data_IF_353186290052
#
_entry.id   IF_353186290052
#
_cell.length_a   1.000
_cell.length_b   1.000
_cell.length_c   1.000
_cell.angle_alpha   90.00
_cell.angle_beta   90.00
_cell.angle_gamma   90.00
#
_symmetry.space_group_name_H-M   'P 1'
#
loop_
_entity.id
_entity.type
_entity.pdbx_description
1 polymer ?
#
# COMPACT_ATOMS: atom_id res chain seq x y z
N UNK A 1 -18.28 46.24 -5.44
CA UNK A 1 -18.28 45.06 -6.55
C UNK A 1 -18.28 43.91 -5.31
N UNK A 2 -19.25 43.17 -5.32
CA UNK A 2 -19.73 42.76 -4.27
C UNK A 2 -19.14 40.95 -5.01
N UNK A 3 -18.39 40.39 -3.45
CA UNK A 3 -18.04 39.04 -3.54
C UNK A 3 -18.75 38.16 -3.88
N UNK A 4 -18.10 37.42 -4.48
CA UNK A 4 -19.17 36.12 -5.48
C UNK A 4 -19.50 35.07 -4.26
N UNK A 5 -20.25 34.85 -3.97
CA UNK A 5 -20.40 32.92 -2.77
C UNK A 5 -19.83 32.21 -3.49
N UNK A 6 -18.91 32.02 -2.64
CA UNK A 6 -18.40 30.98 -3.33
C UNK A 6 -18.87 29.42 -2.29
N UNK A 7 -19.99 29.00 -2.78
CA UNK A 7 -20.55 27.93 -2.11
C UNK A 7 -19.88 26.84 -2.15
N UNK A 8 -19.14 26.73 -0.76
CA UNK A 8 -18.05 25.34 -0.39
C UNK A 8 -18.94 24.14 -0.69
N UNK A 9 -18.34 22.86 -1.32
CA UNK A 9 -19.07 22.17 -2.07
C UNK A 9 -19.04 21.24 -1.02
N UNK A 10 -20.67 20.97 -0.74
CA UNK A 10 -21.29 20.42 -0.03
C UNK A 10 -20.64 18.93 -0.42
N UNK A 11 -19.79 18.53 1.04
CA UNK A 11 -19.02 17.23 1.21
C UNK A 11 -20.14 16.30 2.04
N UNK A 12 -21.38 15.44 1.02
CA UNK A 12 -22.39 14.26 1.24
C UNK A 12 -21.82 14.28 2.36
N UNK A 13 -22.48 14.38 3.82
CA UNK A 13 -21.64 13.34 4.97
C UNK A 13 -22.25 11.78 4.66
N UNK A 14 -20.62 11.20 4.36
CA UNK A 14 -20.38 9.75 4.41
C UNK A 14 -21.27 8.55 5.68
N UNK A 15 -22.30 8.18 5.14
CA UNK A 15 -23.08 7.20 6.04
C UNK A 15 -21.58 6.13 6.42
N UNK A 16 -21.43 6.41 7.48
CA UNK A 16 -20.74 5.39 8.92
C UNK A 16 -19.31 4.71 8.12
N UNK A 17 -18.91 5.00 6.80
CA UNK A 17 -17.41 4.75 6.62
C UNK A 17 -16.50 6.09 5.80
N UNK A 18 -15.85 6.84 6.97
CA UNK A 18 -15.10 7.98 5.71
C UNK A 18 -13.78 6.93 6.17
N UNK A 19 -13.71 6.55 4.53
CA UNK A 19 -12.13 6.03 4.39
C UNK A 19 -10.97 7.08 4.62
N UNK A 20 -9.78 6.75 5.54
CA UNK A 20 -8.79 8.01 5.60
C UNK A 20 -8.01 8.24 4.71
N UNK A 21 -8.16 8.11 3.36
CA UNK A 21 -7.41 7.53 2.25
C UNK A 21 -8.06 7.62 0.62
N UNK A 22 -6.97 8.36 0.35
CA UNK A 22 -7.70 7.90 -1.87
C UNK A 22 -6.40 7.64 -2.44
N UNK A 23 -6.85 7.23 -3.51
CA UNK A 23 -6.00 6.68 -3.97
C UNK A 23 -5.73 7.54 -5.96
N UNK A 24 -4.97 7.75 -6.56
CA UNK A 24 -5.07 8.28 -8.02
C UNK A 24 -4.58 6.73 -9.18
N UNK A 25 -4.53 5.64 -8.53
CA UNK A 25 -4.30 4.44 -8.97
C UNK A 25 -5.52 3.82 -9.75
N UNK A 26 -6.29 3.69 -10.86
CA UNK A 26 -7.02 2.95 -11.07
C UNK A 26 -6.81 1.22 -10.69
N UNK A 27 -7.50 0.35 -9.54
CA UNK A 27 -7.61 -0.58 -9.35
C UNK A 27 -8.48 -1.71 -10.23
N UNK A 28 -9.41 -1.22 -11.18
CA UNK A 28 -10.03 -2.27 -11.16
C UNK A 28 -9.80 -2.08 -13.26
N UNK A 29 -9.50 -1.22 -13.46
CA UNK A 29 -8.83 -0.97 -14.91
C UNK A 29 -8.41 -1.80 -15.81
N UNK A 30 -7.88 -1.98 -16.93
CA UNK A 30 -6.87 -3.15 -17.88
C UNK A 30 -5.99 -1.75 -18.38
N UNK A 31 -4.93 -2.30 -18.17
CA UNK A 31 -3.90 -2.01 -18.23
C UNK A 31 -2.57 -1.48 -17.79
N UNK A 32 -2.07 -0.62 -17.97
CA UNK A 32 -1.42 -0.08 -16.85
C UNK A 32 -1.76 1.04 -16.01
N UNK A 33 -1.54 1.37 -14.45
CA UNK A 33 -2.01 2.58 -13.66
C UNK A 33 -0.83 2.45 -12.69
N UNK A 34 -0.33 3.83 -12.45
CA UNK A 34 0.65 3.72 -11.54
C UNK A 34 0.90 5.04 -11.34
N UNK A 35 0.73 5.29 -9.75
CA UNK A 35 0.52 6.11 -8.62
C UNK A 35 0.78 5.72 -7.39
N UNK A 36 -0.49 6.76 -6.44
CA UNK A 36 -0.10 6.43 -5.28
C UNK A 36 -1.38 5.75 -4.22
N UNK A 37 -1.09 5.62 -3.50
CA UNK A 37 -2.31 5.72 -2.29
C UNK A 37 -1.75 7.30 -1.49
N UNK A 38 -2.52 7.74 -0.93
CA UNK A 38 -2.33 8.75 -0.25
C UNK A 38 -3.48 8.45 1.10
N UNK A 39 -2.47 8.68 2.31
CA UNK A 39 -2.89 8.81 3.83
C UNK A 39 -2.45 10.36 4.53
N UNK A 40 -4.02 10.92 4.16
CA UNK A 40 -3.51 12.37 4.89
C UNK A 40 -2.79 12.07 6.57
N UNK A 41 -2.16 13.34 6.69
CA UNK A 41 -1.65 13.04 8.19
C UNK A 41 -1.70 14.45 8.78
N UNK A 42 -1.22 15.05 9.77
CA UNK A 42 -0.60 16.69 10.26
C UNK A 42 0.26 16.10 11.40
N UNK A 43 1.33 15.95 11.09
CA UNK A 43 2.50 16.05 11.92
C UNK A 43 3.09 17.25 12.39
N UNK A 44 3.65 17.49 13.53
CA UNK A 44 4.05 18.63 13.75
C UNK A 44 4.73 19.23 13.18
N UNK A 45 5.75 18.60 12.13
CA UNK A 45 6.67 19.33 10.98
C UNK A 45 5.68 19.38 9.46
N UNK A 46 4.78 19.28 9.17
CA UNK A 46 3.72 18.99 8.42
C UNK A 46 2.31 19.30 8.84
N UNK A 47 1.60 20.30 9.03
CA UNK A 47 0.37 20.39 9.20
C UNK A 47 -0.88 19.81 7.87
N UNK A 48 -0.53 19.74 6.61
CA UNK A 48 -1.08 19.40 5.22
C UNK A 48 0.02 18.03 4.94
N UNK A 49 0.57 17.33 5.84
CA UNK A 49 1.14 15.94 5.07
C UNK A 49 0.44 15.10 4.99
N UNK A 50 1.06 13.99 3.78
CA UNK A 50 0.57 12.95 3.27
C UNK A 50 1.39 11.98 3.14
N UNK A 51 0.99 10.50 3.71
CA UNK A 51 2.04 9.42 3.37
C UNK A 51 1.93 9.08 1.91
N UNK A 52 2.45 9.07 1.27
CA UNK A 52 2.51 8.72 -0.56
C UNK A 52 2.82 6.63 -0.75
N UNK A 53 2.28 6.07 -0.10
CA UNK A 53 2.78 4.82 -0.61
C UNK A 53 2.81 4.53 -2.64
N UNK A 54 3.68 4.30 -3.01
CA UNK A 54 3.64 4.10 -4.21
C UNK A 54 2.74 2.53 -4.56
N UNK A 55 1.63 2.51 -5.90
CA UNK A 55 1.35 1.72 -6.25
C UNK A 55 1.20 1.64 -8.07
N UNK A 56 1.07 -0.11 -8.09
CA UNK A 56 1.10 -0.08 -9.63
C UNK A 56 -0.25 -1.30 -9.35
N UNK A 57 -0.91 -0.87 -10.74
CA UNK A 57 -1.76 -2.13 -11.17
C UNK A 57 -1.38 -2.67 -12.42
N UNK A 58 -1.06 -3.66 -13.18
CA UNK A 58 -0.63 -4.19 -14.48
C UNK A 58 -1.89 -5.27 -14.64
N UNK A 59 -2.83 -5.18 -15.90
CA UNK A 59 -4.01 -5.77 -16.08
C UNK A 59 -4.18 -6.27 -17.58
N UNK A 60 -4.61 -7.39 -17.64
CA UNK A 60 -4.35 -7.65 -18.98
C UNK A 60 -5.72 -9.17 -19.57
N UNK A 61 -6.38 -9.05 -19.72
CA UNK A 61 -7.60 -10.13 -19.86
C UNK A 61 -8.50 -10.89 -18.82
N UNK A 62 -8.76 -12.05 -18.49
CA UNK A 62 -9.41 -12.25 -17.49
C UNK A 62 -7.90 -13.18 -16.63
N UNK A 63 -8.44 -13.06 -15.56
CA UNK A 63 -7.12 -14.70 -14.81
C UNK A 63 -6.77 -14.01 -13.16
N UNK A 64 -6.43 -14.12 -12.21
CA UNK A 64 -6.22 -13.93 -10.97
C UNK A 64 -6.13 -12.46 -10.72
N UNK A 65 -6.01 -12.18 -9.35
CA UNK A 65 -5.65 -11.42 -9.03
C UNK A 65 -3.97 -11.39 -8.31
N UNK A 66 -2.92 -10.74 -8.33
CA UNK A 66 -2.52 -11.27 -7.39
C UNK A 66 -1.82 -10.21 -6.67
N UNK A 67 -1.43 -9.83 -5.90
CA UNK A 67 -0.41 -8.75 -4.91
C UNK A 67 1.19 -9.27 -4.64
N UNK A 68 2.16 -8.12 -4.55
CA UNK A 68 3.43 -8.77 -4.81
C UNK A 68 3.53 -7.23 -4.16
N UNK A 69 4.11 -7.39 -2.83
CA UNK A 69 4.43 -6.08 -1.67
C UNK A 69 5.88 -6.90 -1.36
N UNK A 70 6.39 -5.24 -0.63
CA UNK A 70 7.28 -4.91 -0.22
C UNK A 70 7.88 -4.28 0.96
N UNK A 71 8.60 -4.02 1.55
CA UNK A 71 9.03 -2.49 2.83
C UNK A 71 8.06 -2.81 3.59
N UNK A 72 7.23 -4.18 4.06
CA UNK A 72 6.58 -4.23 5.29
C UNK A 72 7.51 -3.43 6.54
N UNK A 73 8.66 -4.04 6.49
CA UNK A 73 10.00 -3.55 7.07
C UNK A 73 11.03 -2.55 6.52
N UNK A 74 11.24 -1.01 6.56
CA UNK A 74 11.31 -0.67 5.89
C UNK A 74 13.43 -0.67 5.52
N UNK A 75 13.65 -1.43 6.23
CA UNK A 75 15.35 -2.22 6.00
C UNK A 75 15.26 -3.28 5.38
N UNK A 76 14.62 -3.87 4.81
CA UNK A 76 14.51 -4.65 3.72
C UNK A 76 14.94 -4.40 2.70
N UNK A 77 15.44 -3.98 1.52
CA UNK A 77 15.34 -3.37 0.54
C UNK A 77 15.31 -3.90 -0.89
N UNK A 78 15.79 -5.05 -0.83
CA UNK A 78 16.10 -6.19 -1.83
C UNK A 78 14.43 -6.16 -2.18
N UNK A 79 13.38 -6.78 -2.07
CA UNK A 79 12.07 -6.70 -1.85
C UNK A 79 11.56 -5.29 -2.54
N UNK A 80 12.06 -4.10 -2.06
CA UNK A 80 11.32 -3.03 -2.22
C UNK A 80 12.27 -2.54 -3.77
N UNK A 81 13.29 -2.89 -4.30
CA UNK A 81 14.18 -2.50 -5.34
C UNK A 81 13.55 -3.54 -6.78
N UNK A 82 13.25 -5.11 -5.67
CA UNK A 82 12.57 -6.05 -7.27
C UNK A 82 11.02 -5.42 -7.37
N UNK A 83 10.06 -5.38 -6.60
CA UNK A 83 8.97 -5.08 -6.83
C UNK A 83 8.96 -3.33 -7.98
N UNK A 84 9.66 -2.49 -7.71
CA UNK A 84 10.34 -1.49 -8.24
C UNK A 84 10.91 -1.48 -9.61
N UNK A 85 11.88 -2.69 -9.80
CA UNK A 85 12.02 -3.00 -11.16
C UNK A 85 10.55 -3.61 -11.82
N UNK A 86 10.08 -4.39 -11.61
CA UNK A 86 8.64 -5.30 -11.86
C UNK A 86 7.97 -3.82 -12.34
N UNK A 87 7.70 -2.71 -11.62
CA UNK A 87 6.59 -1.66 -12.01
C UNK A 87 7.24 -0.99 -13.07
N UNK A 88 8.83 -1.14 -13.27
CA UNK A 88 9.39 -0.15 -14.23
C UNK A 88 9.23 -0.89 -16.00
N UNK A 89 9.51 -2.32 -15.88
CA UNK A 89 9.90 -3.57 -17.12
C UNK A 89 8.61 -4.42 -17.30
N UNK A 90 7.63 -4.18 -16.74
CA UNK A 90 6.64 -5.69 -17.15
C UNK A 90 5.39 -4.57 -17.43
N UNK A 91 4.97 -5.53 -19.30
CA UNK A 91 4.01 -4.75 -19.92
C UNK A 91 2.95 -5.68 -19.33
N UNK A 92 1.70 -5.01 -19.75
CA UNK A 92 0.41 -5.77 -19.91
C UNK A 92 0.28 -6.87 -20.81
N UNK A 93 0.74 -7.22 -21.67
CA UNK A 93 1.13 -8.37 -22.66
C UNK A 93 1.43 -9.22 -22.15
N UNK A 94 2.39 -9.10 -20.97
CA UNK A 94 3.14 -10.65 -20.13
C UNK A 94 2.57 -10.82 -19.29
N UNK A 95 1.21 -10.07 -19.14
CA UNK A 95 0.03 -10.73 -17.53
C UNK A 95 -0.86 -11.27 -18.62
N UNK A 96 -1.88 -12.07 -17.60
CA UNK A 96 -2.80 -12.66 -17.30
C UNK A 96 -3.28 -12.56 -16.01
N UNK A 97 -4.38 -11.71 -15.97
CA UNK A 97 -5.37 -11.04 -15.29
C UNK A 97 -4.47 -10.13 -14.35
N UNK A 98 -4.67 -10.18 -13.52
CA UNK A 98 -4.11 -8.45 -12.68
C UNK A 98 -2.98 -8.74 -11.94
N UNK A 99 -1.99 -8.01 -11.99
CA UNK A 99 -1.16 -7.70 -11.03
C UNK A 99 -0.76 -6.50 -10.10
N UNK A 100 -1.01 -6.42 -8.80
CA UNK A 100 -0.90 -4.96 -8.20
C UNK A 100 0.67 -5.21 -6.90
N UNK A 101 0.88 -4.36 -7.08
CA UNK A 101 2.59 -4.09 -7.02
C UNK A 101 2.80 -2.91 -6.25
N UNK A 102 3.14 -3.00 -5.21
CA UNK A 102 3.74 -2.40 -3.89
C UNK A 102 4.96 -2.08 -3.66
N UNK A 103 5.74 -1.53 -4.00
CA UNK A 103 7.37 -2.00 -3.59
C UNK A 103 7.80 -0.97 -2.26
N UNK A 104 7.11 -0.36 -1.65
CA UNK A 104 7.02 0.22 -0.22
C UNK A 104 5.94 0.46 0.01
N UNK A 105 5.70 -0.65 1.33
CA UNK A 105 3.99 -0.60 1.91
C UNK A 105 3.92 0.55 3.00
N UNK A 106 5.48 0.20 3.92
CA UNK A 106 5.36 1.01 5.03
C UNK A 106 6.65 2.44 4.56
N UNK A 107 6.00 3.21 4.05
CA UNK A 107 6.84 4.34 3.59
C UNK A 107 7.56 4.94 4.99
N UNK A 108 7.01 5.32 6.08
CA UNK A 108 7.55 5.91 7.29
C UNK A 108 8.87 5.28 7.47
N UNK A 109 8.87 4.06 7.48
CA UNK A 109 9.95 2.56 8.20
C UNK A 109 11.00 2.74 7.00
N UNK A 110 10.44 2.75 5.34
CA UNK A 110 11.26 2.54 4.61
C UNK A 110 12.47 4.04 3.84
N UNK A 111 11.31 5.25 4.66
CA UNK A 111 12.34 5.97 4.70
C UNK A 111 13.52 6.37 5.55
N UNK A 112 12.88 6.01 6.72
CA UNK A 112 13.76 5.97 7.92
C UNK A 112 14.93 4.74 8.00
N UNK A 113 14.59 3.81 6.79
CA UNK A 113 15.55 2.98 6.76
C UNK A 113 15.07 1.92 8.28
N UNK A 114 14.56 1.85 8.67
CA UNK A 114 14.47 1.05 10.07
C UNK A 114 13.20 -0.09 9.84
N UNK A 115 13.32 -0.97 10.97
CA UNK A 115 12.27 -1.97 10.89
C UNK A 115 10.33 -1.44 10.99
N UNK A 116 10.88 -0.92 12.20
CA UNK A 116 9.44 -0.13 12.55
C UNK A 116 9.32 1.18 12.53
N UNK A 117 8.14 1.90 11.70
CA UNK A 117 7.30 3.02 11.61
C UNK A 117 8.06 3.92 12.82
N UNK A 118 8.69 4.92 12.18
CA UNK A 118 9.38 6.34 13.48
C UNK A 118 8.29 6.98 13.82
N UNK A 119 7.16 6.79 13.20
CA UNK A 119 5.86 8.07 13.72
C UNK A 119 5.17 7.38 15.09
N UNK A 120 4.75 6.20 14.84
CA UNK A 120 4.25 5.48 15.82
C UNK A 120 5.01 4.12 16.95
N UNK A 121 6.06 3.82 16.37
CA UNK A 121 6.88 2.69 17.07
C UNK A 121 6.47 1.40 16.73
N UNK A 122 5.48 1.13 15.79
CA UNK A 122 4.43 0.08 15.29
C UNK A 122 5.40 -0.73 14.21
N UNK A 123 5.37 -2.24 14.33
CA UNK A 123 5.91 -3.13 13.11
C UNK A 123 4.39 -3.21 12.52
N UNK A 124 4.42 -2.98 11.31
CA UNK A 124 2.96 -3.23 10.31
C UNK A 124 2.72 -4.90 10.60
N UNK A 125 3.65 -5.29 10.45
CA UNK A 125 2.92 -7.09 10.64
C UNK A 125 2.62 -7.54 11.81
N UNK A 126 2.52 -6.70 12.47
CA UNK A 126 1.51 -6.94 14.22
C UNK A 126 0.57 -6.20 14.22
N UNK A 127 0.19 -5.48 13.52
CA UNK A 127 -1.44 -4.42 13.64
C UNK A 127 -2.23 -4.78 12.37
N UNK A 128 -2.05 -5.60 11.44
CA UNK A 128 -2.89 -6.20 10.75
C UNK A 128 -4.31 -6.74 11.18
N UNK A 129 -5.73 -6.90 11.03
CA UNK A 129 -5.97 -6.05 9.61
C UNK A 129 -6.20 -4.40 10.20
N UNK A 130 -5.65 -3.88 11.13
CA UNK A 130 -5.14 -2.25 10.85
C UNK A 130 -6.46 -1.71 11.87
N UNK A 131 -6.60 -0.30 11.50
CA UNK A 131 -7.44 0.36 12.08
C UNK A 131 -7.69 1.81 11.47
N UNK A 132 -8.75 2.59 10.90
CA UNK A 132 -8.63 3.40 10.01
C UNK A 132 -8.52 5.03 10.72
N UNK A 133 -9.24 4.92 12.03
CA UNK A 133 -8.90 5.40 13.26
C UNK A 133 -7.59 5.55 14.25
N UNK A 134 -6.79 4.59 13.94
CA UNK A 134 -5.48 4.45 14.48
C UNK A 134 -4.69 5.65 14.04
N UNK A 135 -2.97 4.96 14.61
CA UNK A 135 -2.04 5.60 13.97
C UNK A 135 -1.88 5.56 12.45
N UNK A 136 -1.09 5.96 12.11
CA UNK A 136 -0.46 5.39 11.05
C UNK A 136 0.06 4.39 9.82
N UNK A 137 0.30 3.66 10.85
CA UNK A 137 0.96 2.18 10.21
C UNK A 137 -0.64 1.28 10.95
N UNK A 138 -1.29 1.60 11.76
CA UNK A 138 -2.82 0.65 11.83
C UNK A 138 -3.79 1.32 10.52
N UNK A 139 -3.43 2.76 9.96
CA UNK A 139 -4.17 2.98 8.93
C UNK A 139 -3.86 2.36 7.50
N UNK A 140 -2.38 1.89 7.42
CA UNK A 140 -1.37 1.66 6.37
C UNK A 140 -2.21 0.03 6.16
N UNK A 141 -2.37 -0.57 7.35
CA UNK A 141 -2.65 -1.82 7.57
C UNK A 141 -4.17 -2.16 7.14
N UNK A 142 -5.01 -1.34 7.97
CA UNK A 142 -6.46 -1.12 7.26
C UNK A 142 -6.80 -0.96 6.10
N UNK A 143 -5.90 -0.17 4.82
CA UNK A 143 -6.44 -0.17 3.81
C UNK A 143 -6.21 -0.88 3.12
N UNK A 144 -4.47 -1.59 3.44
CA UNK A 144 -4.44 -2.75 2.82
C UNK A 144 -5.24 -4.31 3.10
N UNK A 145 -5.88 -4.40 3.98
CA UNK A 145 -6.52 -5.24 4.50
C UNK A 145 -7.80 -5.04 3.56
N UNK A 146 -8.46 -3.64 4.00
CA UNK A 146 -9.72 -3.86 2.80
C UNK A 146 -9.64 -3.54 1.58
N UNK A 147 -8.69 -2.56 0.86
CA UNK A 147 -8.81 -1.92 -0.38
C UNK A 147 -7.85 -3.59 -1.21
N UNK A 148 -6.96 -3.85 -0.77
CA UNK A 148 -5.98 -4.67 -1.56
C UNK A 148 -5.84 -6.03 -1.45
N UNK A 149 -6.08 -6.51 -0.02
CA UNK A 149 -6.01 -7.79 0.19
C UNK A 149 -7.54 -8.61 -0.03
N UNK A 150 -8.53 -7.63 0.32
CA UNK A 150 -9.97 -8.07 -0.79
C UNK A 150 -10.47 -8.58 -1.77
N UNK A 151 -9.10 -7.69 -2.79
CA UNK A 151 -9.19 -8.68 -3.74
C UNK A 151 -8.50 -9.80 -4.46
N UNK A 152 -7.51 -10.48 -3.63
CA UNK A 152 -6.64 -10.86 -4.08
C UNK A 152 -6.81 -12.20 -4.23
N UNK A 153 -6.30 -12.76 -5.10
CA UNK A 153 -6.35 -14.33 -4.89
C UNK A 153 -4.94 -15.12 -4.70
N UNK A 154 -4.42 -14.31 -4.54
CA UNK A 154 -3.02 -14.93 -4.11
C UNK A 154 -2.26 -13.46 -3.51
N UNK A 155 -1.19 -13.60 -2.63
CA UNK A 155 -0.51 -12.74 -1.81
C UNK A 155 0.62 -13.19 -1.39
N UNK A 156 2.20 -12.22 -2.20
CA UNK A 156 3.60 -12.23 -1.96
C UNK A 156 3.83 -11.44 -1.88
N UNK A 157 4.38 -11.43 -0.14
CA UNK A 157 5.64 -10.58 0.92
C UNK A 157 6.56 -10.84 0.78
N UNK A 158 7.62 -9.77 0.25
CA UNK A 158 8.66 -9.85 -0.44
C UNK A 158 9.42 -9.44 1.03
N UNK A 159 10.04 -10.16 1.89
CA UNK A 159 11.51 -9.90 2.88
C UNK A 159 12.60 -10.14 3.15
N UNK A 160 13.57 -9.58 3.89
CA UNK A 160 15.45 -9.98 3.73
C UNK A 160 15.65 -9.55 5.16
N UNK A 161 16.65 -10.09 5.32
CA UNK A 161 17.09 -9.83 6.80
C UNK A 161 17.55 -8.53 7.33
N UNK A 162 17.42 -7.30 6.65
CA UNK A 162 17.26 -6.27 6.55
C UNK A 162 18.87 -5.58 7.35
N UNK A 163 18.61 -4.49 8.29
CA UNK A 163 20.11 -4.43 8.91
C UNK A 163 20.58 -5.60 10.09
N UNK A 164 20.22 -6.59 10.16
CA UNK A 164 20.50 -7.33 11.78
C UNK A 164 20.53 -9.24 11.46
N UNK A 165 19.74 -9.00 9.91
CA UNK A 165 19.75 -10.65 9.78
C UNK A 165 20.43 -10.74 8.43
N UNK A 166 21.05 -12.63 8.32
CA UNK A 166 21.64 -13.19 7.30
C UNK A 166 20.36 -14.14 7.18
N UNK A 167 19.75 -14.06 6.15
CA UNK A 167 18.64 -15.21 5.97
C UNK A 167 18.89 -15.89 4.59
N UNK A 168 18.53 -17.29 4.84
CA UNK A 168 18.71 -18.08 3.97
C UNK A 168 17.77 -17.94 2.93
N UNK A 169 17.81 -18.30 2.01
CA UNK A 169 16.44 -18.27 0.99
C UNK A 169 15.49 -19.19 0.88
N UNK A 170 13.99 -18.49 1.51
CA UNK A 170 13.35 -19.18 2.33
C UNK A 170 11.73 -19.07 1.76
N UNK A 171 10.81 -19.96 1.88
CA UNK A 171 9.71 -19.36 1.51
C UNK A 171 8.77 -19.72 2.57
N UNK A 172 7.91 -18.89 2.81
CA UNK A 172 6.96 -19.42 3.88
C UNK A 172 5.54 -19.64 3.44
N UNK A 173 4.77 -20.42 2.95
CA UNK A 173 3.74 -20.41 2.45
C UNK A 173 2.54 -21.05 3.59
N UNK A 174 1.22 -19.91 3.23
CA UNK A 174 0.15 -20.46 4.36
C UNK A 174 -0.93 -20.86 3.01
N UNK A 175 -1.46 -21.76 3.08
CA UNK A 175 -2.36 -22.32 2.22
C UNK A 175 -3.54 -21.63 2.87
N UNK A 176 -4.33 -21.33 1.99
CA UNK A 176 -6.35 -20.67 2.03
C UNK A 176 -6.72 -21.41 3.11
N UNK A 177 -7.12 -21.03 4.23
CA UNK A 177 -7.99 -21.78 5.13
C UNK A 177 -9.28 -21.45 4.11
N UNK A 178 -9.62 -22.89 4.14
CA UNK A 178 -11.01 -23.13 3.63
C UNK A 178 -12.32 -22.15 4.22
N UNK A 179 -13.53 -21.63 3.31
CA UNK A 179 -14.28 -21.10 4.32
C UNK A 179 -14.65 -21.87 5.38
#
# INVERSE_FOLDING_TARGET
>A
MPLRDRSVPHIPASNGNCKSYFSDVDLDGPGRSVGFLYIPQSPDHDAWGTVRIPLAVVANGTGPTVIVEAGNHGDEYEGQIIVGELIRSLAPSQVQGRLILVPSVNIPASTAGKRTSPDDGLNLNRVFPGDHAGSITQQIAAFFSDELLSRADAFLSLHSGGSSLDIVPSALVQPAQDP
#
